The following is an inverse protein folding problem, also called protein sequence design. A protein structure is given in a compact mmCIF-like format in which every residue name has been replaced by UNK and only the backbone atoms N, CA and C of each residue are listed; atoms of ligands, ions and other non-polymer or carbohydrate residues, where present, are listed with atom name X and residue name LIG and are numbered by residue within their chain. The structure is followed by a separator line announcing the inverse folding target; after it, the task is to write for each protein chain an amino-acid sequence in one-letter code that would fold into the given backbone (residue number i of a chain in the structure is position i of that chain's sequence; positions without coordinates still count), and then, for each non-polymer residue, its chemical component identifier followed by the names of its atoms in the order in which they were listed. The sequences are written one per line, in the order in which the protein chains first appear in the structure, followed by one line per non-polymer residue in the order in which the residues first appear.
data_IF_534731688824
#
_entry.id   IF_534731688824
#
_cell.length_a   1.000
_cell.length_b   1.000
_cell.length_c   1.000
_cell.angle_alpha   90.00
_cell.angle_beta   90.00
_cell.angle_gamma   90.00
#
_symmetry.space_group_name_H-M   'P 1'
#
loop_
_entity.id
_entity.type
_entity.pdbx_description
1 polymer ?
#
# COMPACT_ATOMS: atom_id res chain seq x y z
N UNK A 1 23.15 21.05 -25.80
CA UNK A 1 21.93 21.04 -26.27
C UNK A 1 21.39 20.20 -27.47
N UNK A 2 20.35 19.46 -27.23
CA UNK A 2 19.84 18.64 -28.06
C UNK A 2 18.70 18.68 -28.38
N UNK A 3 18.26 17.75 -29.60
CA UNK A 3 16.75 18.58 -30.29
C UNK A 3 15.83 17.48 -29.69
N UNK A 4 14.91 18.12 -29.82
CA UNK A 4 13.23 17.16 -29.11
C UNK A 4 13.48 16.39 -29.28
N UNK A 5 13.86 15.62 -30.21
CA UNK A 5 14.49 14.16 -31.10
C UNK A 5 15.03 13.53 -30.73
N UNK A 6 16.22 14.21 -29.91
CA UNK A 6 17.67 13.09 -29.43
C UNK A 6 16.70 13.26 -27.46
N UNK A 7 16.34 13.97 -27.44
CA UNK A 7 15.30 14.06 -25.86
C UNK A 7 14.16 12.93 -25.84
N UNK A 8 13.60 12.70 -26.69
CA UNK A 8 12.69 11.87 -26.94
C UNK A 8 13.03 10.39 -27.10
N UNK A 9 14.56 10.60 -27.73
CA UNK A 9 15.31 9.01 -27.94
C UNK A 9 15.78 8.95 -26.83
N UNK A 10 16.41 9.79 -25.65
CA UNK A 10 17.00 9.94 -24.37
C UNK A 10 15.99 9.12 -23.49
N UNK A 11 14.92 9.66 -23.38
CA UNK A 11 13.65 8.91 -22.29
C UNK A 11 13.41 7.84 -22.85
N UNK A 12 13.22 7.82 -24.21
CA UNK A 12 12.98 6.01 -24.38
C UNK A 12 14.19 4.51 -24.01
N UNK A 13 15.39 5.53 -24.08
CA UNK A 13 16.70 4.48 -23.95
C UNK A 13 16.52 4.33 -22.05
N UNK A 14 15.95 5.54 -21.81
CA UNK A 14 15.99 5.55 -19.92
C UNK A 14 14.53 4.50 -19.75
N UNK A 15 14.17 4.17 -20.84
CA UNK A 15 12.90 2.92 -20.30
C UNK A 15 11.91 4.26 -20.16
N UNK A 16 11.93 5.50 -20.35
CA UNK A 16 10.74 6.53 -19.97
C UNK A 16 9.80 6.39 -21.84
N UNK A 17 9.19 6.29 -22.04
CA UNK A 17 8.40 6.17 -23.09
C UNK A 17 7.14 7.90 -23.07
N UNK A 18 8.22 8.82 -22.61
CA UNK A 18 7.56 10.03 -22.47
C UNK A 18 8.21 11.32 -23.96
N UNK A 19 6.68 11.76 -24.48
CA UNK A 19 7.37 12.35 -26.04
C UNK A 19 7.10 13.78 -25.71
N UNK A 20 7.76 14.88 -25.64
CA UNK A 20 7.56 16.15 -26.01
C UNK A 20 6.67 16.32 -27.15
N UNK A 21 5.62 17.30 -26.99
CA UNK A 21 4.49 17.76 -27.78
C UNK A 21 5.49 18.97 -28.66
N UNK A 22 6.48 18.64 -29.43
CA UNK A 22 7.53 20.06 -29.97
C UNK A 22 7.77 18.97 -30.81
N UNK A 23 7.86 20.13 -32.22
CA UNK A 23 8.35 19.51 -33.36
C UNK A 23 9.93 19.12 -33.23
N UNK A 24 10.63 17.63 -33.65
CA UNK A 24 11.79 17.08 -33.17
C UNK A 24 12.96 18.00 -33.49
N UNK A 25 12.65 19.18 -34.57
CA UNK A 25 13.99 20.12 -34.58
C UNK A 25 14.00 20.99 -33.86
N UNK A 26 13.63 21.55 -32.96
CA UNK A 26 13.53 22.47 -32.21
C UNK A 26 14.82 22.06 -31.31
N UNK A 27 15.52 23.28 -30.79
CA UNK A 27 16.36 22.62 -29.79
C UNK A 27 16.51 23.09 -28.36
N UNK A 28 16.18 22.39 -27.48
CA UNK A 28 16.52 22.71 -26.37
C UNK A 28 17.22 22.53 -25.60
N UNK A 29 17.07 24.00 -24.63
CA UNK A 29 18.27 24.69 -23.62
C UNK A 29 18.18 23.48 -22.40
N UNK A 30 17.04 23.83 -21.67
CA UNK A 30 17.01 23.41 -20.10
C UNK A 30 15.70 22.53 -20.07
N UNK A 31 15.33 21.40 -19.58
CA UNK A 31 14.07 20.52 -19.28
C UNK A 31 14.20 20.56 -17.41
N UNK A 32 12.99 21.29 -17.27
CA UNK A 32 13.13 21.19 -15.33
C UNK A 32 12.00 20.11 -15.21
N UNK A 33 11.53 19.25 -14.18
CA UNK A 33 10.57 18.20 -13.60
C UNK A 33 10.37 18.53 -12.74
N UNK A 34 8.77 19.67 -12.84
CA UNK A 34 8.35 20.27 -11.89
C UNK A 34 7.51 19.78 -10.83
N UNK A 35 7.03 18.42 -11.21
CA UNK A 35 5.60 17.36 -10.67
C UNK A 35 6.06 16.38 -11.45
N UNK A 36 5.86 14.68 -10.72
CA UNK A 36 6.10 13.97 -11.01
C UNK A 36 4.71 13.23 -10.33
N UNK A 37 3.76 12.46 -11.42
CA UNK A 37 2.78 11.43 -10.76
C UNK A 37 3.18 10.15 -11.50
N UNK A 38 2.78 8.84 -10.58
CA UNK A 38 2.84 7.96 -10.92
C UNK A 38 1.58 7.19 -11.17
N UNK A 39 1.12 6.72 -12.24
CA UNK A 39 0.08 6.49 -12.95
C UNK A 39 0.34 4.84 -13.42
N UNK A 40 -1.05 4.27 -13.33
CA UNK A 40 -0.93 2.39 -13.28
C UNK A 40 -0.37 2.39 -14.64
N UNK A 41 0.72 1.86 -14.82
CA UNK A 41 1.59 1.65 -16.47
C UNK A 41 2.66 2.39 -17.19
N UNK A 42 2.75 3.74 -15.92
CA UNK A 42 3.16 4.73 -16.79
C UNK A 42 3.74 5.66 -15.50
N UNK A 43 4.02 6.95 -16.24
CA UNK A 43 3.91 8.18 -15.61
C UNK A 43 3.71 9.75 -16.14
N UNK A 44 3.39 10.56 -15.55
CA UNK A 44 2.96 11.70 -15.95
C UNK A 44 3.79 12.58 -14.97
N UNK A 45 4.50 13.58 -16.38
CA UNK A 45 5.35 14.68 -15.86
C UNK A 45 4.68 15.85 -15.97
N UNK A 46 4.80 16.74 -15.27
CA UNK A 46 4.74 18.22 -15.86
C UNK A 46 6.35 18.91 -15.91
N UNK A 47 6.74 18.82 -16.70
CA UNK A 47 7.62 20.16 -17.61
C UNK A 47 8.04 21.06 -17.47
N UNK A 48 8.64 21.90 -17.50
CA UNK A 48 9.15 23.25 -17.81
C UNK A 48 10.20 23.21 -18.77
N UNK A 49 10.15 23.22 -20.04
CA UNK A 49 10.86 22.88 -21.13
C UNK A 49 11.26 24.44 -21.76
N UNK A 50 12.86 24.64 -21.65
CA UNK A 50 13.17 26.33 -22.61
C UNK A 50 13.97 25.44 -23.77
N UNK A 51 13.10 26.45 -25.16
CA UNK A 51 13.82 25.74 -26.49
C UNK A 51 13.55 26.71 -27.49
N UNK A 52 14.47 26.77 -28.62
CA UNK A 52 14.70 27.52 -29.57
C UNK A 52 13.57 27.39 -30.82
N UNK A 53 12.72 28.24 -31.39
CA UNK A 53 11.92 27.55 -32.25
C UNK A 53 12.67 28.07 -33.37
N UNK A 54 11.77 27.67 -34.75
CA UNK A 54 12.17 28.05 -36.25
C UNK A 54 12.64 29.53 -35.96
N UNK A 55 12.13 30.56 -35.22
CA UNK A 55 12.71 31.72 -35.66
C UNK A 55 13.98 32.39 -34.81
N UNK A 56 14.28 31.16 -34.23
CA UNK A 56 16.04 31.57 -33.55
C UNK A 56 15.56 32.14 -31.96
N UNK A 57 14.00 31.96 -31.52
CA UNK A 57 13.69 32.74 -30.50
C UNK A 57 13.86 31.71 -29.43
N UNK A 58 14.55 32.26 -28.15
CA UNK A 58 14.31 31.22 -26.77
C UNK A 58 12.60 31.52 -26.16
N UNK A 59 12.37 30.42 -26.13
CA UNK A 59 10.75 30.49 -25.64
C UNK A 59 10.67 29.14 -24.29
N UNK A 60 9.96 29.53 -23.05
CA UNK A 60 9.71 28.44 -22.17
C UNK A 60 8.90 28.25 -22.14
N UNK A 61 8.29 26.87 -22.39
CA UNK A 61 6.66 26.84 -21.68
C UNK A 61 6.88 24.91 -20.80
N UNK A 62 5.17 25.18 -19.94
CA UNK A 62 4.74 23.86 -19.43
C UNK A 62 4.64 22.82 -20.16
N UNK A 63 4.51 22.19 -20.48
CA UNK A 63 3.84 20.93 -21.09
C UNK A 63 3.55 19.13 -19.80
N UNK A 64 2.47 19.06 -20.07
CA UNK A 64 1.96 17.86 -19.37
C UNK A 64 2.48 16.97 -20.18
N UNK A 65 3.03 15.52 -19.79
CA UNK A 65 3.33 14.53 -20.63
C UNK A 65 3.48 13.51 -19.80
N UNK A 66 2.31 12.27 -20.73
CA UNK A 66 2.34 11.05 -20.18
C UNK A 66 3.14 10.05 -20.77
N UNK A 67 3.72 8.89 -20.18
CA UNK A 67 4.64 7.82 -21.21
C UNK A 67 4.61 6.73 -19.93
N UNK A 68 4.54 5.59 -20.80
CA UNK A 68 4.90 4.18 -20.45
C UNK A 68 6.09 3.98 -19.80
N UNK A 69 6.51 3.21 -18.85
CA UNK A 69 7.89 3.19 -18.10
C UNK A 69 7.98 1.97 -18.29
N UNK A 70 8.73 1.22 -19.42
CA UNK A 70 9.43 0.12 -19.57
C UNK A 70 10.24 -0.02 -18.34
N UNK A 71 9.73 -1.19 -17.68
CA UNK A 71 9.82 -1.73 -16.03
C UNK A 71 11.44 -2.91 -16.97
N UNK A 72 12.61 -2.14 -16.93
CA UNK A 72 13.06 -2.96 -16.91
C UNK A 72 13.56 -3.92 -15.48
N UNK A 73 13.07 -5.16 -15.56
CA UNK A 73 13.01 -6.20 -14.77
C UNK A 73 14.36 -6.30 -14.10
N UNK A 74 15.27 -5.53 -14.30
CA UNK A 74 16.49 -5.42 -13.46
C UNK A 74 17.25 -4.21 -12.83
N UNK A 75 16.06 -4.07 -11.22
CA UNK A 75 16.75 -3.95 -10.20
C UNK A 75 17.04 -5.10 -9.64
N UNK A 76 17.98 -5.20 -9.58
CA UNK A 76 18.51 -6.29 -8.09
C UNK A 76 18.45 -5.47 -7.43
N UNK A 77 17.06 -6.05 -6.37
CA UNK A 77 16.81 -6.08 -5.56
C UNK A 77 17.37 -5.50 -4.65
N UNK A 78 18.16 -4.46 -4.49
CA UNK A 78 18.95 -4.45 -3.14
C UNK A 78 17.99 -5.23 -1.87
N UNK A 79 18.24 -6.15 -1.69
CA UNK A 79 17.91 -6.84 -0.67
C UNK A 79 17.81 -6.12 0.50
N UNK A 80 16.92 -5.31 0.57
CA UNK A 80 17.60 -4.33 2.06
C UNK A 80 17.52 -5.40 3.00
N UNK A 81 18.97 -5.70 3.84
CA UNK A 81 19.05 -6.33 4.33
C UNK A 81 18.34 -6.33 5.70
N UNK A 82 16.94 -6.75 5.97
CA UNK A 82 16.32 -6.47 7.39
C UNK A 82 17.22 -6.89 8.49
N UNK A 83 18.33 -6.38 8.13
CA UNK A 83 19.29 -6.66 9.97
C UNK A 83 19.21 -6.99 10.91
N UNK A 84 17.62 -7.73 11.38
CA UNK A 84 17.01 -8.13 12.30
C UNK A 84 15.50 -8.61 12.06
N UNK A 85 15.61 -9.58 12.65
CA UNK A 85 13.95 -10.16 12.71
C UNK A 85 13.13 -8.97 13.41
N UNK A 86 12.05 -8.62 13.15
CA UNK A 86 11.15 -7.54 13.43
C UNK A 86 10.21 -7.78 14.62
N UNK A 87 10.48 -9.18 14.56
CA UNK A 87 9.24 -9.86 16.06
C UNK A 87 10.40 -11.28 16.59
N UNK A 88 10.92 -11.10 17.76
CA UNK A 88 11.50 -12.51 18.65
C UNK A 88 11.23 -13.63 18.06
N UNK A 89 9.88 -14.00 17.44
CA UNK A 89 9.89 -15.20 17.55
C UNK A 89 8.70 -15.03 16.09
N UNK A 90 8.65 -16.01 15.09
CA UNK A 90 7.81 -16.18 13.76
C UNK A 90 6.57 -17.03 14.00
N UNK A 91 5.38 -16.62 13.71
CA UNK A 91 4.64 -17.09 13.41
C UNK A 91 5.25 -18.46 11.80
N UNK A 92 4.12 -19.67 11.80
CA UNK A 92 4.24 -20.34 10.76
C UNK A 92 3.46 -19.58 9.43
N UNK A 93 3.78 -19.76 8.38
CA UNK A 93 3.80 -19.74 6.95
C UNK A 93 2.53 -20.22 6.81
N UNK A 94 1.69 -19.47 5.75
CA UNK A 94 0.26 -20.63 5.31
C UNK A 94 0.60 -21.10 3.89
N UNK A 95 0.14 -22.08 4.10
CA UNK A 95 0.71 -22.63 2.66
C UNK A 95 -0.43 -22.48 0.73
N UNK A 96 -1.37 -21.12 1.25
CA UNK A 96 -2.14 -20.91 0.13
C UNK A 96 -2.46 -18.86 0.75
N UNK A 97 -2.43 -18.33 0.04
CA UNK A 97 -2.80 -17.29 -0.02
C UNK A 97 -4.33 -16.90 -0.18
N UNK A 98 -5.49 -17.50 -0.67
CA UNK A 98 -6.53 -17.60 -0.62
C UNK A 98 -7.43 -18.15 0.60
N UNK A 99 -8.50 -17.64 1.23
CA UNK A 99 -9.80 -18.19 2.00
C UNK A 99 -10.54 -19.01 1.24
N UNK A 100 -11.12 -20.05 1.57
CA UNK A 100 -11.99 -20.93 0.69
C UNK A 100 -13.04 -20.15 0.95
N UNK A 101 -13.79 -20.10 -0.26
CA UNK A 101 -14.71 -19.44 -0.64
C UNK A 101 -16.02 -20.19 -1.57
N UNK A 102 -16.54 -21.46 -0.93
CA UNK A 102 -17.98 -22.05 -1.32
C UNK A 102 -18.93 -21.30 -0.53
N UNK A 103 -20.10 -21.71 -0.52
CA UNK A 103 -21.37 -20.43 0.09
C UNK A 103 -21.12 -20.77 1.59
N UNK A 104 -21.60 -22.30 2.33
CA UNK A 104 -21.41 -22.86 3.28
C UNK A 104 -20.07 -22.57 3.78
N UNK A 105 -18.82 -22.60 2.65
CA UNK A 105 -17.41 -22.03 2.94
C UNK A 105 -16.79 -20.98 3.20
N UNK A 106 -18.03 -19.98 2.65
CA UNK A 106 -18.39 -18.76 3.21
C UNK A 106 -17.79 -18.08 4.43
N UNK A 107 -18.97 -18.68 5.05
CA UNK A 107 -18.55 -18.04 7.09
C UNK A 107 -17.76 -18.68 7.17
N UNK A 108 -17.13 -20.40 6.66
CA UNK A 108 -15.69 -20.32 7.11
C UNK A 108 -14.41 -20.27 6.92
N UNK A 109 -14.31 -19.17 6.06
CA UNK A 109 -13.45 -18.52 5.15
C UNK A 109 -13.33 -17.25 5.98
N UNK A 110 -14.19 -16.71 6.22
CA UNK A 110 -14.29 -15.47 7.19
C UNK A 110 -13.82 -15.28 8.61
N UNK A 111 -14.35 -16.75 9.30
CA UNK A 111 -14.25 -17.16 10.30
C UNK A 111 -12.55 -17.52 10.63
N UNK A 112 -11.99 -18.44 9.57
CA UNK A 112 -10.07 -18.41 8.87
C UNK A 112 -9.92 -17.33 8.61
N UNK A 113 -10.08 -16.15 7.97
CA UNK A 113 -9.45 -14.76 8.20
C UNK A 113 -9.60 -14.09 9.39
N UNK A 114 -10.66 -13.85 10.10
CA UNK A 114 -10.66 -13.23 11.53
C UNK A 114 -9.83 -13.73 12.12
N UNK A 115 -9.53 -15.73 12.63
CA UNK A 115 -8.65 -16.44 13.25
C UNK A 115 -7.28 -15.87 12.92
N UNK A 116 -6.88 -15.95 11.52
CA UNK A 116 -5.71 -15.38 10.92
C UNK A 116 -5.08 -13.96 11.45
N UNK A 117 -6.37 -13.10 10.96
CA UNK A 117 -5.83 -11.31 11.60
C UNK A 117 -6.13 -11.40 13.09
N UNK A 118 -6.51 -12.01 13.45
CA UNK A 118 -6.50 -12.00 15.35
C UNK A 118 -4.87 -12.27 15.76
N UNK A 119 -4.39 -13.82 14.97
CA UNK A 119 -3.42 -14.32 15.10
C UNK A 119 -1.89 -13.41 15.16
N UNK A 120 -2.19 -12.63 14.14
CA UNK A 120 -1.11 -12.22 13.46
C UNK A 120 -0.80 -10.86 13.83
N UNK A 121 -1.94 -10.21 14.51
CA UNK A 121 -2.00 -8.76 15.22
C UNK A 121 -1.71 -9.18 16.88
N UNK A 122 -1.86 -9.78 17.34
CA UNK A 122 -2.11 -10.47 18.66
C UNK A 122 -0.80 -10.84 18.85
N UNK A 123 0.18 -11.41 17.83
CA UNK A 123 1.53 -12.17 17.87
C UNK A 123 2.41 -10.97 17.97
N UNK A 124 1.77 -9.89 16.93
CA UNK A 124 2.83 -8.43 16.78
C UNK A 124 2.81 -7.59 18.15
N UNK A 125 1.76 -7.39 18.30
CA UNK A 125 1.18 -6.78 20.02
C UNK A 125 1.67 -7.29 21.21
N UNK A 126 1.77 -8.56 21.35
CA UNK A 126 2.41 -9.26 22.35
C UNK A 126 4.16 -9.56 22.36
N UNK A 127 4.58 -9.54 21.42
CA UNK A 127 6.18 -9.53 20.90
C UNK A 127 6.55 -8.19 20.94
N UNK A 128 5.69 -6.84 21.12
CA UNK A 128 5.74 -5.60 21.83
C UNK A 128 5.69 -5.40 23.08
N UNK A 129 5.26 -6.27 24.07
CA UNK A 129 5.19 -6.35 25.60
C UNK A 129 4.00 -6.18 25.59
N UNK A 130 2.42 -5.64 24.73
CA UNK A 130 1.40 -5.75 25.21
C UNK A 130 0.73 -6.71 25.38
N UNK A 131 -0.59 -6.74 26.36
CA UNK A 131 -0.93 -7.97 26.96
C UNK A 131 -2.34 -7.44 26.41
N UNK A 132 -2.98 -8.93 26.51
CA UNK A 132 -4.65 -8.82 26.37
C UNK A 132 -5.13 -8.53 27.45
N UNK A 133 -6.44 -7.56 27.05
CA UNK A 133 -6.99 -7.01 28.74
C UNK A 133 -8.66 -7.10 27.85
N UNK A 134 -9.14 -7.04 29.01
CA UNK A 134 -11.17 -7.25 28.92
C UNK A 134 -11.35 -6.05 28.55
N UNK A 135 -12.74 -5.60 27.99
CA UNK A 135 -13.62 -4.81 28.11
C UNK A 135 -13.17 -3.57 27.20
N UNK A 136 -13.16 -3.82 25.89
CA UNK A 136 -12.47 -2.95 24.68
C UNK A 136 -13.58 -2.43 24.02
N UNK A 137 -14.89 -3.03 23.86
CA UNK A 137 -15.83 -2.78 23.00
C UNK A 137 -15.55 -2.89 21.73
N UNK A 138 -14.87 -3.93 21.11
CA UNK A 138 -14.04 -4.13 20.13
C UNK A 138 -13.46 -5.94 19.81
N UNK A 139 -13.07 -6.31 18.96
CA UNK A 139 -12.77 -7.30 18.13
C UNK A 139 -11.44 -7.75 19.61
N UNK A 140 -10.28 -6.96 19.90
CA UNK A 140 -9.25 -7.16 20.63
C UNK A 140 -9.05 -5.83 21.51
N UNK A 141 -8.82 -6.10 22.51
CA UNK A 141 -8.30 -4.83 23.35
C UNK A 141 -6.85 -5.55 23.90
N UNK A 142 -5.80 -4.52 23.90
CA UNK A 142 -3.97 -4.98 24.62
C UNK A 142 -3.97 -3.38 25.32
N UNK A 143 -3.13 -4.19 25.93
CA UNK A 143 -2.64 -2.83 27.07
C UNK A 143 -1.30 -3.30 27.21
N UNK A 144 -0.44 -2.16 27.36
CA UNK A 144 0.70 -1.97 27.80
C UNK A 144 0.84 -0.66 29.11
N UNK A 145 1.08 -1.13 30.06
CA UNK A 145 0.70 0.11 31.25
C UNK A 145 -0.50 1.11 30.75
N UNK A 146 -0.50 2.27 30.82
CA UNK A 146 -1.42 3.21 30.89
C UNK A 146 -2.01 3.06 29.50
N UNK A 147 -0.86 2.42 28.17
CA UNK A 147 -1.48 3.03 26.99
C UNK A 147 -2.19 1.79 26.53
N UNK A 148 -3.23 1.83 25.72
CA UNK A 148 -4.01 0.87 25.23
C UNK A 148 -4.14 0.76 23.84
N UNK A 149 -4.27 -0.43 23.34
CA UNK A 149 -4.82 -0.45 21.57
C UNK A 149 -5.74 -1.27 21.46
N UNK A 150 -6.79 -0.57 21.07
CA UNK A 150 -8.19 -0.80 20.78
C UNK A 150 -7.91 -1.28 18.74
N UNK A 151 -8.12 -2.90 18.76
CA UNK A 151 -8.34 -3.04 17.67
C UNK A 151 -9.77 -4.00 17.49
N UNK A 152 -10.12 -3.62 16.05
CA UNK A 152 -11.32 -4.14 15.34
C UNK A 152 -10.60 -4.68 13.64
N UNK A 153 -11.01 -6.19 13.62
CA UNK A 153 -10.85 -7.04 12.64
C UNK A 153 -12.02 -6.37 11.57
N UNK A 154 -11.20 -6.54 10.17
CA UNK A 154 -12.32 -6.73 9.17
C UNK A 154 -11.92 -7.79 7.81
N UNK A 155 -12.66 -8.48 7.70
CA UNK A 155 -12.44 -9.67 6.57
C UNK A 155 -12.60 -8.94 5.48
N UNK A 156 -13.07 -8.08 5.28
CA UNK A 156 -14.14 -7.03 3.84
C UNK A 156 -14.09 -5.87 4.09
N UNK A 157 -13.18 -4.84 2.91
CA UNK A 157 -13.62 -3.93 2.80
C UNK A 157 -14.73 -3.40 1.87
N UNK A 158 -15.56 -3.52 3.21
CA UNK A 158 -17.08 -3.34 2.58
C UNK A 158 -17.63 -2.14 3.86
N UNK A 159 -18.98 -1.96 3.53
CA UNK A 159 -19.72 -0.78 4.67
C UNK A 159 -19.77 -1.54 6.00
N UNK A 160 -19.50 -2.89 6.53
CA UNK A 160 -18.97 -3.12 7.71
C UNK A 160 -18.33 -2.68 8.55
N UNK A 161 -17.10 -3.00 7.18
CA UNK A 161 -15.18 -2.22 7.93
C UNK A 161 -15.64 -1.09 7.83
N UNK A 162 -15.85 0.23 7.48
CA UNK A 162 -16.35 1.17 7.49
C UNK A 162 -16.71 1.63 8.81
N UNK A 163 -17.92 0.53 9.34
CA UNK A 163 -19.10 1.21 10.52
C UNK A 163 -18.17 0.75 11.61
N UNK A 164 -16.78 -0.77 11.54
CA UNK A 164 -16.22 -1.14 12.12
C UNK A 164 -15.14 0.17 12.45
N UNK A 165 -14.38 0.98 11.75
CA UNK A 165 -13.65 2.08 11.44
C UNK A 165 -14.56 3.37 12.19
N UNK A 166 -15.68 3.51 11.89
CA UNK A 166 -16.54 4.51 12.52
C UNK A 166 -16.62 4.12 14.31
N UNK A 167 -17.15 2.96 14.74
CA UNK A 167 -16.67 2.54 15.98
C UNK A 167 -15.30 2.70 16.98
N UNK A 168 -14.22 2.68 16.22
CA UNK A 168 -12.88 2.79 16.41
C UNK A 168 -13.14 4.72 16.48
N UNK A 169 -13.47 5.05 15.79
CA UNK A 169 -13.21 7.08 15.95
C UNK A 169 -14.05 7.30 17.34
N UNK A 170 -15.19 6.46 17.48
CA UNK A 170 -16.33 6.74 18.90
C UNK A 170 -15.72 6.45 19.74
N UNK A 171 -14.40 4.89 20.17
CA UNK A 171 -13.71 4.61 21.03
C UNK A 171 -12.88 5.52 21.29
N UNK A 172 -11.78 6.61 20.21
CA UNK A 172 -11.36 7.21 20.55
C UNK A 172 -11.70 8.47 21.04
N UNK A 173 -12.99 9.01 20.67
CA UNK A 173 -13.76 10.55 21.22
C UNK A 173 -14.03 10.20 22.84
N UNK A 174 -14.39 8.89 23.10
CA UNK A 174 -14.48 8.42 24.70
C UNK A 174 -13.15 7.65 25.62
N UNK A 175 -12.12 7.56 25.14
CA UNK A 175 -11.01 7.24 25.90
C UNK A 175 -10.00 7.56 25.44
N UNK A 176 -9.93 8.82 24.62
CA UNK A 176 -8.94 9.96 24.94
C UNK A 176 -7.81 9.40 23.60
N UNK A 177 -6.89 10.19 23.50
CA UNK A 177 -5.61 10.25 22.59
C UNK A 177 -4.65 9.47 23.19
N UNK A 178 -4.81 9.07 24.06
CA UNK A 178 -3.05 8.61 24.37
C UNK A 178 -2.91 6.68 24.59
N UNK A 179 -4.26 6.38 23.85
CA UNK A 179 -4.78 4.87 23.38
C UNK A 179 -4.29 4.96 21.36
N UNK A 180 -3.94 3.97 21.17
CA UNK A 180 -4.02 3.67 19.72
C UNK A 180 -5.36 2.81 19.73
N UNK A 181 -6.16 3.13 18.22
CA UNK A 181 -6.65 2.24 17.59
C UNK A 181 -6.78 2.06 15.94
N UNK A 182 -6.91 0.36 16.10
CA UNK A 182 -6.61 -0.13 14.58
C UNK A 182 -7.36 -0.80 13.71
N UNK A 183 -7.60 -0.98 12.71
CA UNK A 183 -8.46 -1.52 11.70
C UNK A 183 -7.27 -2.17 11.30
N UNK A 184 -7.56 -3.50 11.28
CA UNK A 184 -7.13 -5.01 10.92
C UNK A 184 -7.69 -5.45 9.59
N UNK A 185 -7.00 -5.42 8.29
CA UNK A 185 -7.59 -6.45 6.99
C UNK A 185 -6.73 -7.29 6.91
N UNK A 186 -7.11 -8.05 5.37
CA UNK A 186 -5.96 -9.15 5.02
C UNK A 186 -5.33 -7.89 3.74
N UNK A 187 -4.66 -8.14 3.65
CA UNK A 187 -3.64 -7.51 2.65
C UNK A 187 -4.16 -7.54 0.99
N UNK A 188 -4.72 -8.63 0.66
CA UNK A 188 -5.84 -9.17 -0.32
C UNK A 188 -6.98 -10.27 0.24
N UNK A 189 -7.92 -9.33 -0.56
CA UNK A 189 -9.29 -10.40 -0.32
C UNK A 189 -10.17 -10.72 -1.31
N UNK A 190 -9.59 -11.00 -2.10
CA UNK A 190 -10.36 -11.33 -3.56
C UNK A 190 -11.08 -12.90 -3.44
N UNK A 191 -10.20 -13.75 -2.94
CA UNK A 191 -11.16 -14.72 -2.34
C UNK A 191 -12.09 -14.48 -1.26
N UNK A 192 -12.37 -13.60 -1.00
CA UNK A 192 -13.43 -13.06 0.14
C UNK A 192 -14.58 -12.27 -0.60
N UNK A 193 -14.08 -12.27 -2.02
CA UNK A 193 -15.23 -11.59 -2.88
C UNK A 193 -14.86 -10.22 -3.06
N UNK A 194 -13.84 -9.10 -2.62
CA UNK A 194 -13.42 -8.27 -2.88
C UNK A 194 -11.98 -8.10 -3.91
N UNK A 195 -12.69 -7.51 -5.39
CA UNK A 195 -11.37 -7.54 -5.64
C UNK A 195 -10.43 -6.06 -5.52
N UNK A 196 -9.46 -6.55 -5.56
CA UNK A 196 -8.41 -5.37 -5.32
C UNK A 196 -8.47 -4.44 -5.76
N UNK A 197 -9.00 -3.80 -7.13
CA UNK A 197 -9.36 -2.23 -7.50
C UNK A 197 -10.70 -2.03 -6.33
N UNK A 198 -11.25 -3.02 -5.69
CA UNK A 198 -12.84 -2.90 -4.94
C UNK A 198 -12.13 -2.01 -3.31
N UNK A 199 -10.88 -3.23 -2.78
CA UNK A 199 -10.42 -2.60 -1.64
C UNK A 199 -9.45 -1.63 -1.93
N UNK A 200 -8.96 -1.02 -3.10
CA UNK A 200 -8.02 0.04 -2.99
C UNK A 200 -8.95 0.82 -3.33
N UNK A 201 -10.19 0.94 -3.54
CA UNK A 201 -10.86 2.25 -3.56
C UNK A 201 -11.48 2.63 -2.34
N UNK A 202 -11.66 1.27 -1.45
CA UNK A 202 -12.12 1.86 -0.02
C UNK A 202 -11.21 2.44 0.46
N UNK A 203 -10.17 1.95 0.33
CA UNK A 203 -8.51 2.16 0.73
C UNK A 203 -8.78 4.34 0.51
N UNK A 204 -8.59 4.41 -0.67
CA UNK A 204 -8.76 5.80 -1.08
C UNK A 204 -9.86 6.46 -0.71
N UNK A 205 -10.99 6.35 -0.36
CA UNK A 205 -12.19 7.11 0.20
C UNK A 205 -12.36 6.71 1.44
N UNK A 206 -11.07 6.35 2.07
CA UNK A 206 -11.31 6.47 3.94
C UNK A 206 -10.03 6.79 3.96
N UNK A 207 -8.85 7.15 3.68
CA UNK A 207 -7.84 7.43 4.63
C UNK A 207 -8.07 8.72 4.81
N UNK A 208 -7.93 9.60 4.30
CA UNK A 208 -8.12 10.84 4.64
C UNK A 208 -8.77 11.21 5.92
N UNK A 209 -10.12 10.74 5.99
CA UNK A 209 -11.16 10.61 7.35
C UNK A 209 -10.63 9.52 8.30
N UNK A 210 -9.76 8.73 8.49
CA UNK A 210 -9.39 7.68 9.09
C UNK A 210 -8.23 8.22 9.62
N UNK A 211 -7.20 8.69 8.89
CA UNK A 211 -5.85 9.40 9.24
C UNK A 211 -6.06 10.42 9.63
N UNK A 212 -7.15 11.48 9.42
CA UNK A 212 -7.81 12.64 10.78
C UNK A 212 -8.08 12.36 12.16
N UNK A 213 -9.29 11.34 12.23
CA UNK A 213 -9.08 10.89 13.39
C UNK A 213 -8.38 9.79 13.91
N UNK A 214 -7.13 9.50 13.37
CA UNK A 214 -6.09 9.05 14.27
C UNK A 214 -6.29 7.31 14.03
N UNK A 215 -6.65 6.74 13.46
CA UNK A 215 -7.37 5.29 12.91
C UNK A 215 -6.25 4.98 12.26
N UNK A 216 -5.45 3.78 12.50
CA UNK A 216 -4.35 3.03 11.85
C UNK A 216 -5.57 2.13 10.81
N UNK A 217 -5.05 1.72 9.83
CA UNK A 217 -5.67 0.47 9.06
C UNK A 217 -4.42 -0.18 8.78
N UNK A 218 -3.94 -1.39 8.83
CA UNK A 218 -3.00 -2.24 9.50
C UNK A 218 -3.32 -3.23 8.52
N UNK A 219 -3.03 -3.67 6.97
CA UNK A 219 -2.96 -5.04 6.57
C UNK A 219 -2.27 -6.19 6.36
N UNK A 220 -2.56 -7.35 6.99
CA UNK A 220 -1.40 -8.72 7.02
C UNK A 220 -1.65 -9.43 6.08
N UNK A 221 -0.23 -9.47 5.79
CA UNK A 221 0.03 -10.72 4.19
C UNK A 221 -0.68 -11.88 4.20
N UNK A 222 -1.36 -11.91 3.34
CA UNK A 222 -2.17 -13.27 3.44
C UNK A 222 -1.37 -14.43 3.30
N UNK A 223 -0.02 -14.45 2.86
CA UNK A 223 0.96 -16.03 3.36
C UNK A 223 1.73 -15.79 4.88
N UNK A 224 2.34 -14.34 5.09
CA UNK A 224 3.06 -14.36 5.65
C UNK A 224 2.51 -13.94 6.93
N UNK A 225 2.13 -14.03 7.77
CA UNK A 225 1.44 -13.40 9.09
C UNK A 225 2.31 -12.66 10.29
N UNK A 226 3.62 -12.87 9.64
CA UNK A 226 4.31 -11.77 10.59
C UNK A 226 5.15 -10.29 10.10
N UNK A 227 4.34 -10.56 8.49
CA UNK A 227 4.27 -9.30 7.74
C UNK A 227 2.97 -8.32 7.90
N UNK A 228 2.59 -6.97 8.60
CA UNK A 228 1.79 -6.21 8.30
C UNK A 228 2.33 -4.89 7.99
N UNK A 229 1.63 -4.13 7.22
CA UNK A 229 1.50 -2.74 6.75
C UNK A 229 0.64 -1.74 6.57
N UNK A 230 0.97 -0.64 6.96
CA UNK A 230 0.48 0.29 7.81
C UNK A 230 0.13 1.10 6.22
N UNK A 231 -1.49 1.90 6.31
CA UNK A 231 -1.69 2.63 5.03
C UNK A 231 -2.36 4.68 5.30
N UNK A 232 -2.56 4.14 6.64
CA UNK A 232 -3.04 5.52 7.05
C UNK A 232 -2.18 6.37 8.00
N UNK A 233 -1.91 5.13 9.11
CA UNK A 233 -1.29 6.01 10.34
C UNK A 233 -0.28 4.77 10.76
N UNK A 234 0.99 5.30 11.51
CA UNK A 234 1.94 4.95 12.00
C UNK A 234 1.45 4.56 13.84
N UNK A 235 1.49 3.53 14.47
CA UNK A 235 1.79 3.59 16.02
C UNK A 235 2.84 5.14 16.56
N UNK A 236 2.60 5.36 17.71
CA UNK A 236 3.36 6.45 18.15
C UNK A 236 4.28 5.43 18.95
N UNK A 237 3.60 4.09 19.59
CA UNK A 237 4.69 3.34 20.10
C UNK A 237 6.13 3.48 19.49
N UNK A 238 6.90 3.19 19.56
CA UNK A 238 8.52 3.91 18.74
C UNK A 238 8.88 2.19 18.10
N UNK A 239 8.64 0.71 18.90
CA UNK A 239 8.95 -0.39 18.54
C UNK A 239 7.90 -0.73 17.29
N UNK A 240 6.33 -0.51 17.69
CA UNK A 240 5.63 -0.95 16.39
C UNK A 240 5.74 0.04 15.41
N UNK A 241 5.76 0.96 15.46
CA UNK A 241 6.38 2.04 14.16
C UNK A 241 7.46 1.91 13.50
N UNK A 242 8.76 1.50 14.22
CA UNK A 242 9.69 0.85 13.63
C UNK A 242 9.23 -0.14 13.10
N UNK A 243 8.79 -1.10 13.54
CA UNK A 243 8.29 -2.50 12.82
C UNK A 243 7.45 -2.07 10.98
N UNK A 244 6.41 -1.08 11.67
CA UNK A 244 5.65 -0.97 10.70
C UNK A 244 6.31 0.41 9.42
N UNK A 245 7.41 0.97 9.63
CA UNK A 245 8.37 1.65 9.04
C UNK A 245 9.29 0.64 7.76
N UNK A 246 9.95 -0.08 8.95
CA UNK A 246 10.38 -0.94 8.18
C UNK A 246 9.88 -1.94 7.10
N UNK A 247 8.16 -2.67 7.38
CA UNK A 247 7.14 -3.12 6.24
C UNK A 247 6.80 -2.34 5.23
N UNK A 248 6.39 -0.82 5.56
CA UNK A 248 5.86 -0.22 4.52
C UNK A 248 6.70 -0.54 2.97
N UNK A 249 8.21 -0.40 3.09
CA UNK A 249 8.48 -0.52 1.14
C UNK A 249 8.11 -1.45 0.71
N UNK A 250 8.09 -2.79 1.56
CA UNK A 250 7.23 -3.88 1.00
C UNK A 250 6.50 -4.48 0.19
N UNK A 251 5.14 -3.36 0.93
CA UNK A 251 4.07 -3.15 0.17
C UNK A 251 4.01 -3.88 -1.60
N UNK A 252 4.58 -2.38 -1.65
CA UNK A 252 5.07 -2.29 -3.15
C UNK A 252 5.22 -3.35 -4.47
N UNK A 253 5.78 -3.81 -3.21
CA UNK A 253 6.62 -5.47 -3.80
C UNK A 253 5.72 -6.36 -3.92
N UNK A 254 4.62 -6.55 -2.81
CA UNK A 254 4.14 -7.95 -2.91
C UNK A 254 2.49 -7.65 -3.45
N UNK A 255 2.44 -6.38 -3.53
CA UNK A 255 1.56 -5.89 -4.71
C UNK A 255 1.49 -6.24 -5.82
N UNK A 256 3.07 -5.95 -6.59
CA UNK A 256 2.98 -6.01 -7.91
C UNK A 256 3.44 -7.81 -8.18
N UNK A 257 3.87 -8.44 -6.88
CA UNK A 257 3.71 -9.81 -7.28
C UNK A 257 2.20 -10.79 -7.19
N UNK A 258 1.77 -10.22 -6.12
CA UNK A 258 0.30 -10.22 -6.35
C UNK A 258 -0.33 -10.00 -7.43
N UNK A 259 -0.14 -8.87 -8.38
CA UNK A 259 -1.02 -8.41 -9.48
C UNK A 259 -0.40 -9.57 -10.82
N UNK A 260 0.75 -9.76 -10.52
CA UNK A 260 1.54 -10.99 -12.00
C UNK A 260 0.94 -12.34 -11.42
N UNK A 261 1.12 -12.50 -10.46
CA UNK A 261 0.49 -14.00 -10.36
C UNK A 261 -0.89 -14.28 -10.23
N UNK A 262 -1.54 -13.31 -10.66
CA UNK A 262 -3.23 -13.34 -10.59
C UNK A 262 -3.57 -13.61 -12.58
N UNK A 263 -2.54 -12.57 -12.94
CA UNK A 263 -2.61 -13.01 -14.55
C UNK A 263 -2.33 -14.35 -15.24
N UNK A 264 -1.55 -15.10 -14.13
CA UNK A 264 -1.07 -16.08 -14.38
C UNK A 264 -1.88 -17.44 -14.33
N UNK A 265 -2.88 -17.12 -12.92
CA UNK A 265 -4.27 -18.16 -12.56
C UNK A 265 -5.08 -18.00 -13.38
N UNK A 266 -5.68 -16.92 -13.94
CA UNK A 266 -6.54 -16.84 -14.97
C UNK A 266 -6.18 -17.19 -16.15
N UNK A 267 -4.89 -17.33 -17.02
CA UNK A 267 -4.78 -17.98 -18.05
C UNK A 267 -4.56 -19.50 -17.96
N UNK A 268 -4.12 -19.99 -16.51
CA UNK A 268 -4.28 -21.47 -16.33
C UNK A 268 -5.84 -22.01 -16.52
N UNK A 269 -6.71 -21.34 -15.67
CA UNK A 269 -8.45 -21.64 -15.52
C UNK A 269 -9.01 -21.47 -16.61
N UNK A 270 -8.86 -20.18 -17.90
CA UNK A 270 -9.03 -20.82 -18.97
C UNK A 270 -8.25 -21.60 -19.98
N UNK A 271 -7.12 -22.30 -19.66
CA UNK A 271 -7.03 -23.21 -20.98
C UNK A 271 -7.16 -25.01 -20.56
#
# INVERSE_FOLDING_TARGET
MLTVEEVNNTFAEKGLHIKLPLPNHFLVRSLDVLEKKDIPGGVGLLLNVRFVNDQGEEVSDLFLCDGQVEVKLKREIEELEIMTPLKSKLLPLRSKEGFESEAEAEAEAEAEAEDYLRGAISHLLQDKGYHLGEGGGVDLYFQRGEVGFFVSLAVRCDEKAIERAKGLVELRQKHGVDHEYGLIIPAFQESLGISLLAQERWMWRNQEYLSAHRIGVYAVDNVDPNRLYAFTIYPRERELRRFFIATAPQWSLVRERYVLSRGKRREAEEA
#
